data_IF_754288158165
#
_entry.id   IF_754288158165
#
_cell.length_a   1.000
_cell.length_b   1.000
_cell.length_c   1.000
_cell.angle_alpha   90.00
_cell.angle_beta   90.00
_cell.angle_gamma   90.00
#
_symmetry.space_group_name_H-M   'P 1'
#
loop_
_entity.id
_entity.type
_entity.pdbx_description
1 polymer ?
#
# COMPACT_ATOMS: atom_id res chain seq x y z
N UNK A 1 -24.85 48.10 6.04
CA UNK A 1 -24.12 46.60 5.58
C UNK A 1 -23.20 46.31 5.44
N UNK A 2 -22.69 45.59 6.10
CA UNK A 2 -21.49 45.07 6.29
C UNK A 2 -20.64 43.27 7.06
N UNK A 3 -21.32 42.73 6.73
CA UNK A 3 -21.10 40.86 7.07
C UNK A 3 -21.00 39.97 5.82
N UNK A 4 -20.08 40.51 5.02
CA UNK A 4 -19.89 39.04 3.83
C UNK A 4 -18.17 38.24 4.12
N UNK A 5 -17.71 39.33 4.56
CA UNK A 5 -16.10 39.30 3.90
C UNK A 5 -14.99 38.28 5.03
N UNK A 6 -15.51 38.01 5.51
CA UNK A 6 -14.79 37.13 6.75
C UNK A 6 -14.56 35.76 6.93
N UNK A 7 -16.00 35.18 6.39
CA UNK A 7 -16.28 33.54 5.84
C UNK A 7 -15.79 33.22 4.76
N UNK A 8 -15.82 34.16 3.73
CA UNK A 8 -15.09 33.40 2.17
C UNK A 8 -13.78 32.95 2.51
N UNK A 9 -12.91 33.42 2.99
CA UNK A 9 -11.25 32.91 3.54
C UNK A 9 -11.34 31.75 4.04
N UNK A 10 -12.20 31.71 5.16
CA UNK A 10 -12.10 30.55 6.05
C UNK A 10 -12.34 28.88 4.85
N UNK A 11 -13.71 29.61 4.38
CA UNK A 11 -14.35 28.60 3.70
C UNK A 11 -13.30 27.76 2.17
N UNK A 12 -12.50 29.08 1.43
CA UNK A 12 -11.80 28.98 0.93
C UNK A 12 -10.34 27.71 0.58
N UNK A 13 -9.91 28.40 1.90
CA UNK A 13 -8.86 27.36 2.93
C UNK A 13 -9.13 26.41 3.32
N UNK A 14 -10.23 25.53 3.88
CA UNK A 14 -10.96 24.59 3.58
C UNK A 14 -11.09 23.82 2.74
N UNK A 15 -11.79 24.40 1.28
CA UNK A 15 -12.21 23.72 0.62
C UNK A 15 -10.88 23.46 -0.72
N UNK A 16 -9.49 24.52 -0.75
CA UNK A 16 -8.09 23.86 -1.02
C UNK A 16 -7.62 23.16 -0.51
N UNK A 17 -7.84 23.05 0.89
CA UNK A 17 -7.27 21.88 1.28
C UNK A 17 -7.52 20.44 1.90
N UNK A 18 -8.86 20.60 1.37
CA UNK A 18 -10.03 19.26 1.17
C UNK A 18 -9.74 18.63 -0.54
N UNK A 19 -9.55 19.82 -1.33
CA UNK A 19 -9.32 19.22 -2.96
C UNK A 19 -7.84 18.68 -2.90
N UNK A 20 -6.92 19.39 -2.10
CA UNK A 20 -5.42 19.07 -2.00
C UNK A 20 -5.07 17.48 -1.59
N UNK A 21 -5.91 17.48 -0.47
CA UNK A 21 -5.95 15.53 0.51
C UNK A 21 -6.79 14.51 -0.49
N UNK A 22 -8.11 15.53 -0.68
CA UNK A 22 -8.40 14.23 -2.04
C UNK A 22 -7.76 14.38 -3.39
N UNK A 23 -6.79 14.66 -3.60
CA UNK A 23 -6.27 14.76 -4.98
C UNK A 23 -4.92 13.56 -4.76
N UNK A 24 -4.42 13.63 -3.35
CA UNK A 24 -3.57 12.56 -2.95
C UNK A 24 -3.55 11.62 -2.39
N UNK A 25 -4.62 11.15 -1.77
CA UNK A 25 -5.76 10.42 -1.46
C UNK A 25 -6.07 9.47 -2.46
N UNK A 26 -6.87 9.90 -3.72
CA UNK A 26 -7.29 9.71 -4.98
C UNK A 26 -7.14 10.43 -5.86
N UNK A 27 -5.46 9.99 -6.13
CA UNK A 27 -5.11 10.48 -7.67
C UNK A 27 -5.29 10.28 -9.04
N UNK A 28 -6.47 9.20 -9.35
CA UNK A 28 -7.36 8.68 -10.36
C UNK A 28 -8.44 8.58 -9.80
N UNK A 29 -9.19 8.92 -11.02
CA UNK A 29 -10.44 9.05 -11.36
C UNK A 29 -10.97 7.11 -11.64
N UNK A 30 -12.27 6.98 -10.91
CA UNK A 30 -12.81 5.96 -10.47
C UNK A 30 -12.75 5.15 -12.15
N UNK A 31 -12.93 5.55 -13.40
CA UNK A 31 -12.97 4.56 -14.54
C UNK A 31 -10.90 4.59 -14.46
N UNK A 32 -10.23 5.68 -14.42
CA UNK A 32 -8.67 5.34 -14.58
C UNK A 32 -8.10 3.93 -13.62
N UNK A 33 -8.83 3.86 -12.11
CA UNK A 33 -8.83 3.00 -11.26
C UNK A 33 -9.06 1.94 -12.05
N UNK A 34 -10.35 1.68 -12.36
CA UNK A 34 -10.91 -0.21 -13.14
C UNK A 34 -9.97 0.44 -14.34
N UNK A 35 -9.31 0.54 -15.44
CA UNK A 35 -8.74 0.29 -16.00
C UNK A 35 -7.38 0.32 -15.97
N UNK A 36 -6.82 0.79 -14.91
CA UNK A 36 -5.11 0.37 -14.20
C UNK A 36 -5.43 -0.78 -13.85
N UNK A 37 -6.89 -1.57 -13.34
CA UNK A 37 -6.71 -2.27 -12.26
C UNK A 37 -6.91 -3.78 -13.40
N UNK A 38 -7.63 -3.50 -14.71
CA UNK A 38 -7.86 -4.36 -15.82
C UNK A 38 -6.42 -4.53 -16.15
N UNK A 39 -5.51 -3.16 -16.54
CA UNK A 39 -4.07 -4.04 -16.93
C UNK A 39 -3.11 -4.26 -16.06
N UNK A 40 -3.22 -4.50 -15.51
CA UNK A 40 -2.84 -5.11 -14.05
C UNK A 40 -2.79 -6.33 -13.96
N UNK A 41 -3.87 -6.99 -14.15
CA UNK A 41 -4.22 -8.04 -14.16
C UNK A 41 -3.70 -9.12 -15.71
N UNK A 42 -3.43 -7.79 -16.56
CA UNK A 42 -2.96 -8.49 -17.64
C UNK A 42 -1.53 -8.75 -17.81
N UNK A 43 -0.55 -8.38 -17.12
CA UNK A 43 0.49 -8.34 -16.37
C UNK A 43 1.11 -10.14 -16.38
N UNK A 44 1.29 -10.71 -17.15
CA UNK A 44 2.09 -12.15 -17.08
C UNK A 44 3.61 -12.59 -16.48
N UNK A 45 4.49 -11.36 -16.73
CA UNK A 45 5.66 -11.26 -16.59
C UNK A 45 6.44 -10.00 -15.69
N UNK A 46 7.45 -10.05 -14.78
CA UNK A 46 8.12 -9.30 -14.04
C UNK A 46 8.65 -8.01 -14.67
N UNK A 47 8.99 -8.28 -15.95
CA UNK A 47 8.64 -7.31 -17.11
C UNK A 47 7.97 -6.70 -17.39
N UNK A 48 6.77 -7.21 -17.50
CA UNK A 48 5.56 -6.16 -17.57
C UNK A 48 5.14 -5.83 -16.31
N UNK A 49 5.37 -6.10 -15.51
CA UNK A 49 4.92 -5.95 -14.32
C UNK A 49 5.72 -4.41 -13.50
N UNK A 50 7.06 -4.13 -14.23
CA UNK A 50 7.98 -3.03 -13.73
C UNK A 50 7.19 -1.95 -14.80
N UNK A 51 7.01 -2.05 -16.21
CA UNK A 51 6.44 -1.17 -17.11
C UNK A 51 5.08 -0.19 -16.53
N UNK A 52 4.49 -1.58 -16.44
CA UNK A 52 3.31 -1.25 -15.97
C UNK A 52 3.28 0.20 -14.42
N UNK A 53 4.10 -0.66 -13.45
CA UNK A 53 4.50 0.50 -12.50
C UNK A 53 4.96 1.64 -12.89
N UNK A 54 6.09 1.65 -14.06
CA UNK A 54 6.53 3.00 -14.38
C UNK A 54 5.19 3.68 -14.99
N UNK A 55 4.26 3.14 -15.24
CA UNK A 55 3.04 3.98 -16.29
C UNK A 55 2.33 4.46 -15.02
N UNK A 56 1.99 3.92 -14.38
CA UNK A 56 0.73 4.02 -12.81
C UNK A 56 2.17 5.18 -12.53
N UNK A 57 3.11 4.69 -12.09
CA UNK A 57 3.61 6.41 -11.28
C UNK A 57 3.75 7.83 -11.79
N UNK A 58 4.34 7.09 -13.30
CA UNK A 58 4.08 8.45 -13.83
C UNK A 58 3.04 9.00 -13.94
N UNK A 59 1.66 8.57 -13.99
CA UNK A 59 0.28 9.17 -14.17
C UNK A 59 0.03 9.94 -12.58
N UNK A 60 0.56 9.00 -11.51
CA UNK A 60 0.24 9.48 -10.10
C UNK A 60 0.99 10.97 -10.04
N UNK A 61 2.30 10.60 -10.58
CA UNK A 61 2.55 12.10 -9.99
C UNK A 61 3.08 12.79 -11.12
N UNK A 62 1.99 13.19 -11.95
CA UNK A 62 1.63 13.68 -13.38
C UNK A 62 2.11 15.31 -12.83
N UNK A 63 2.69 16.00 -13.47
CA UNK A 63 2.80 17.39 -13.06
C UNK A 63 4.14 17.63 -12.23
N UNK A 64 4.76 16.78 -11.76
CA UNK A 64 6.26 16.49 -10.80
C UNK A 64 7.04 15.80 -12.09
N UNK A 65 7.90 16.27 -12.28
CA UNK A 65 9.17 16.56 -13.65
C UNK A 65 9.83 15.55 -12.32
N UNK A 66 10.66 14.45 -13.54
CA UNK A 66 11.37 13.12 -13.23
C UNK A 66 11.29 12.62 -11.95
N UNK A 67 10.20 12.82 -11.33
CA UNK A 67 10.06 11.93 -9.70
C UNK A 67 10.80 10.05 -9.88
N UNK A 68 10.34 9.58 -11.29
CA UNK A 68 10.45 8.36 -11.16
C UNK A 68 11.94 8.22 -11.30
N UNK A 69 12.83 9.16 -11.74
CA UNK A 69 14.26 8.92 -11.42
C UNK A 69 14.46 9.32 -9.76
N UNK A 70 13.91 10.50 -9.11
CA UNK A 70 14.45 10.93 -7.91
C UNK A 70 14.50 9.18 -6.98
N UNK A 71 15.56 9.66 -6.02
CA UNK A 71 15.53 8.60 -5.28
C UNK A 71 14.08 8.08 -4.49
N UNK A 72 13.31 9.14 -4.35
CA UNK A 72 12.00 8.51 -3.50
C UNK A 72 11.48 8.08 -4.35
N UNK A 73 11.29 8.41 -5.85
CA UNK A 73 10.36 7.55 -6.80
C UNK A 73 11.13 5.83 -7.19
N UNK A 74 12.33 6.29 -7.34
CA UNK A 74 13.32 4.79 -6.83
C UNK A 74 12.63 3.90 -5.71
N UNK A 75 12.25 4.34 -4.75
CA UNK A 75 11.84 3.64 -3.11
C UNK A 75 10.36 3.40 -3.26
N UNK A 76 9.85 4.46 -3.86
CA UNK A 76 8.10 3.88 -4.42
C UNK A 76 8.59 2.95 -5.19
N UNK A 77 9.01 2.86 -6.49
CA UNK A 77 9.16 1.75 -7.50
C UNK A 77 9.24 0.32 -6.45
N UNK A 78 10.29 0.03 -5.96
CA UNK A 78 10.74 -0.84 -5.34
C UNK A 78 9.88 -1.28 -3.78
N UNK A 79 9.36 -0.80 -3.64
CA UNK A 79 7.90 -1.09 -2.43
C UNK A 79 7.00 -1.43 -3.08
N UNK A 80 6.37 -0.99 -4.35
CA UNK A 80 5.13 -1.06 -4.61
C UNK A 80 5.47 -2.56 -5.67
N UNK A 81 6.87 -2.69 -6.13
CA UNK A 81 7.47 -4.03 -6.98
C UNK A 81 7.03 -5.19 -5.75
N UNK A 82 7.57 -5.06 -4.74
CA UNK A 82 8.10 -5.94 -3.49
C UNK A 82 6.63 -6.30 -2.95
N UNK A 83 5.59 -5.53 -3.39
CA UNK A 83 4.14 -5.48 -2.76
C UNK A 83 3.41 -6.46 -3.53
N UNK A 84 3.41 -5.87 -4.87
CA UNK A 84 2.64 -6.55 -5.92
C UNK A 84 2.94 -8.28 -6.12
N UNK A 85 4.23 -8.15 -6.12
CA UNK A 85 4.82 -9.51 -6.06
C UNK A 85 4.15 -10.65 -4.56
N UNK A 86 4.15 -9.66 -3.68
CA UNK A 86 2.97 -10.37 -1.82
C UNK A 86 1.13 -10.51 -2.63
N UNK A 87 0.61 -9.59 -2.79
CA UNK A 87 -0.15 -9.00 -3.45
C UNK A 87 -1.30 -9.68 -4.41
N UNK A 88 -0.43 -10.01 -5.61
CA UNK A 88 -0.84 -10.21 -6.68
C UNK A 88 -0.58 -11.74 -7.67
N UNK A 89 -0.09 -12.70 -6.76
CA UNK A 89 0.18 -14.24 -7.23
C UNK A 89 -1.19 -14.91 -7.21
N UNK A 90 -1.99 -13.76 -7.42
CA UNK A 90 -3.74 -14.66 -7.84
C UNK A 90 -3.96 -14.60 -9.44
N UNK A 91 -3.14 -13.37 -9.92
CA UNK A 91 -3.32 -13.19 -11.30
C UNK A 91 -2.52 -14.00 -12.63
N UNK A 92 -1.54 -14.63 -11.94
CA UNK A 92 -0.21 -15.47 -12.29
C UNK A 92 -0.49 -17.37 -12.00
N UNK A 93 -1.81 -17.72 -11.52
CA UNK A 93 -1.61 -19.17 -11.13
C UNK A 93 -2.16 -20.16 -12.09
N UNK A 94 -2.78 -19.30 -13.34
CA UNK A 94 -3.64 -20.05 -14.51
C UNK A 94 -2.21 -20.49 -15.40
N UNK A 95 -1.20 -20.44 -15.31
CA UNK A 95 -0.43 -21.11 -16.33
C UNK A 95 0.63 -21.71 -15.57
N UNK A 96 0.75 -22.38 -14.11
CA UNK A 96 1.90 -22.41 -13.41
C UNK A 96 1.28 -23.77 -12.62
N UNK A 97 0.27 -24.78 -12.56
CA UNK A 97 0.40 -26.09 -12.17
C UNK A 97 -0.66 -26.96 -12.27
N UNK A 98 -0.63 -26.92 -13.74
CA UNK A 98 -1.44 -28.34 -14.31
C UNK A 98 -0.64 -29.55 -13.98
N UNK A 99 0.63 -30.00 -13.57
CA UNK A 99 1.56 -30.98 -13.36
C UNK A 99 2.03 -31.27 -11.98
N UNK A 100 1.58 -31.54 -11.17
CA UNK A 100 1.78 -32.30 -10.18
C UNK A 100 0.19 -33.08 -9.49
N UNK A 101 -0.33 -34.16 -9.56
CA UNK A 101 -1.35 -34.85 -8.63
C UNK A 101 -1.02 -35.02 -7.39
N UNK A 102 -1.60 -34.22 -6.49
CA UNK A 102 -1.54 -34.42 -5.46
C UNK A 102 -1.16 -33.32 -4.62
N UNK A 103 -0.31 -31.95 -4.85
CA UNK A 103 -0.34 -30.99 -3.94
C UNK A 103 -0.75 -29.50 -4.51
N UNK A 104 -2.32 -29.89 -5.77
CA UNK A 104 -2.50 -28.23 -6.37
C UNK A 104 -3.75 -27.77 -5.43
N UNK A 105 -3.99 -27.48 -4.31
CA UNK A 105 -4.83 -27.11 -4.16
C UNK A 105 -5.06 -26.11 -2.56
N UNK A 106 -3.47 -26.49 -2.25
CA UNK A 106 -3.77 -25.48 -0.51
C UNK A 106 -2.32 -23.82 -0.67
N UNK A 107 -2.56 -23.63 -1.88
CA UNK A 107 -1.97 -22.46 -2.33
C UNK A 107 -2.73 -21.49 -2.31
N UNK A 108 -3.92 -21.39 -3.09
CA UNK A 108 -4.72 -20.81 -3.18
C UNK A 108 -5.53 -19.84 -1.95
N UNK A 109 -5.51 -20.88 -0.81
CA UNK A 109 -5.99 -19.84 0.49
C UNK A 109 -5.09 -19.43 1.38
N UNK A 110 -4.15 -19.34 1.26
CA UNK A 110 -3.25 -18.53 1.83
C UNK A 110 -2.63 -17.13 1.71
N UNK A 111 -2.60 -17.50 0.31
CA UNK A 111 -2.62 -16.01 -0.83
C UNK A 111 -3.98 -15.34 -0.47
N UNK A 112 -5.11 -15.84 -0.93
CA UNK A 112 -6.29 -15.05 -0.62
C UNK A 112 -6.29 -14.30 0.47
N UNK A 113 -5.89 -15.31 1.44
CA UNK A 113 -5.79 -14.75 3.03
C UNK A 113 -4.84 -13.28 3.28
N UNK A 114 -3.57 -13.55 2.45
CA UNK A 114 -2.88 -12.37 2.68
C UNK A 114 -3.76 -11.20 2.21
N UNK A 115 -3.99 -11.22 1.11
CA UNK A 115 -4.27 -9.97 0.07
C UNK A 115 -5.71 -9.61 0.83
N UNK A 116 -6.67 -10.07 1.53
CA UNK A 116 -7.98 -9.83 2.28
C UNK A 116 -7.66 -9.31 3.75
N UNK A 117 -6.53 -10.01 4.15
CA UNK A 117 -5.71 -9.36 5.35
C UNK A 117 -5.57 -7.92 5.19
N UNK A 118 -4.57 -7.89 3.81
CA UNK A 118 -4.11 -6.37 4.12
C UNK A 118 -4.74 -5.33 3.37
N UNK A 119 -5.52 -5.91 2.90
CA UNK A 119 -6.96 -4.51 1.98
C UNK A 119 -8.15 -5.07 3.13
N UNK A 120 -8.42 -6.09 4.02
CA UNK A 120 -9.37 -6.02 4.49
C UNK A 120 -10.65 -6.14 3.84
N UNK A 121 -10.44 -6.99 2.53
CA UNK A 121 -11.76 -7.56 2.00
C UNK A 121 -12.64 -8.31 1.91
N UNK A 122 -13.93 -8.53 2.35
CA UNK A 122 -14.88 -9.31 2.14
C UNK A 122 -15.15 -9.96 1.21
N UNK A 123 -14.23 -11.34 1.03
CA UNK A 123 -14.14 -12.16 -0.06
C UNK A 123 -15.18 -13.19 0.45
N UNK A 124 -16.36 -13.32 0.81
CA UNK A 124 -17.44 -13.82 1.00
C UNK A 124 -18.53 -14.03 -0.20
N UNK A 125 -18.35 -15.22 -0.84
CA UNK A 125 -19.48 -15.06 -1.92
C UNK A 125 -19.26 -14.23 -3.11
N UNK A 126 -17.69 -13.97 -3.30
CA UNK A 126 -17.63 -13.30 -4.35
C UNK A 126 -16.68 -14.12 -5.78
N UNK A 127 -16.86 -14.28 -6.79
CA UNK A 127 -15.92 -14.89 -7.87
C UNK A 127 -14.53 -14.79 -7.82
N UNK A 128 -14.06 -15.79 -8.28
CA UNK A 128 -12.32 -15.33 -8.59
C UNK A 128 -12.16 -14.45 -8.95
N UNK A 129 -12.52 -14.53 -10.17
CA UNK A 129 -12.54 -12.91 -11.40
C UNK A 129 -12.67 -11.94 -10.35
N UNK A 130 -13.81 -11.92 -9.69
CA UNK A 130 -13.99 -10.28 -8.73
C UNK A 130 -13.36 -10.06 -7.75
N UNK A 131 -12.67 -11.32 -6.93
CA UNK A 131 -12.11 -11.37 -6.08
C UNK A 131 -10.71 -10.53 -6.69
N UNK A 132 -10.06 -10.70 -7.71
CA UNK A 132 -8.72 -10.78 -8.23
C UNK A 132 -8.74 -9.13 -8.77
N UNK A 133 -9.91 -8.78 -9.61
CA UNK A 133 -10.09 -7.91 -9.63
C UNK A 133 -10.30 -6.57 -8.59
N UNK A 134 -10.92 -6.55 -7.79
CA UNK A 134 -10.87 -5.88 -6.32
C UNK A 134 -9.39 -5.74 -5.63
N UNK A 135 -8.92 -6.68 -5.42
CA UNK A 135 -7.25 -6.92 -5.01
C UNK A 135 -6.97 -6.20 -6.03
N UNK A 136 -6.81 -6.11 -7.37
CA UNK A 136 -5.86 -5.29 -8.20
C UNK A 136 -6.21 -3.89 -7.93
N UNK A 137 -7.79 -3.35 -7.86
CA UNK A 137 -8.57 -1.64 -7.99
C UNK A 137 -7.66 -1.29 -6.64
N UNK A 138 -7.62 -2.14 -4.94
CA UNK A 138 -7.28 -1.34 -4.16
C UNK A 138 -5.48 -1.20 -4.09
N UNK A 139 -5.26 -2.84 -4.96
CA UNK A 139 -3.34 -1.93 -5.07
C UNK A 139 -3.17 -0.61 -5.80
N UNK A 140 -3.83 -0.75 -7.18
CA UNK A 140 -3.25 0.89 -8.05
C UNK A 140 -4.30 1.96 -6.74
N UNK A 141 -5.21 2.14 -5.85
CA UNK A 141 -5.40 3.07 -5.26
C UNK A 141 -4.66 3.24 -4.41
N UNK A 142 -3.91 2.48 -3.47
CA UNK A 142 -2.82 2.42 -2.69
C UNK A 142 -1.09 3.05 -3.07
N UNK A 143 -1.25 2.19 -4.20
CA UNK A 143 0.16 2.62 -5.25
C UNK A 143 0.16 4.24 -6.10
N UNK A 144 -1.21 4.57 -6.22
CA UNK A 144 -1.64 6.15 -6.59
C UNK A 144 -1.21 6.81 -6.07
N UNK A 145 -1.91 6.82 -4.28
CA UNK A 145 -1.74 7.55 -3.04
C UNK A 145 -0.41 8.03 -2.37
N UNK A 146 0.14 6.68 -2.49
CA UNK A 146 1.62 6.81 -1.95
C UNK A 146 2.43 7.56 -3.03
N UNK A 147 2.31 7.07 -4.63
CA UNK A 147 3.11 7.74 -5.37
C UNK A 147 2.78 9.74 -5.28
N UNK A 148 1.51 9.04 -5.47
CA UNK A 148 0.94 11.16 -5.33
C UNK A 148 1.59 12.31 -3.76
N UNK A 149 1.18 11.72 -3.11
CA UNK A 149 1.85 11.78 -1.47
C UNK A 149 3.53 12.18 -1.64
N UNK A 150 4.20 10.84 -1.82
CA UNK A 150 5.33 10.81 -2.13
C UNK A 150 6.35 11.80 -3.01
N UNK A 151 5.49 11.96 -4.34
CA UNK A 151 6.25 13.37 -5.06
C UNK A 151 5.98 14.43 -4.64
N UNK A 152 4.44 14.50 -4.45
CA UNK A 152 4.64 16.06 -3.98
C UNK A 152 5.50 16.59 -2.85
N UNK A 153 5.79 15.58 -1.56
CA UNK A 153 6.24 15.70 -0.15
C UNK A 153 7.83 15.44 -0.62
N UNK A 154 8.27 15.82 -1.93
CA UNK A 154 9.74 14.37 -1.75
C UNK A 154 10.68 15.92 -1.73
N UNK A 155 10.53 16.72 -1.39
CA UNK A 155 11.53 17.91 -1.48
C UNK A 155 11.49 18.32 0.21
N UNK A 156 10.84 17.97 0.74
CA UNK A 156 10.53 18.57 2.47
C UNK A 156 11.34 17.66 3.10
N UNK A 157 11.87 15.86 3.02
CA UNK A 157 13.10 15.29 3.72
C UNK A 157 13.96 14.46 3.12
N UNK A 158 14.60 13.61 4.15
CA UNK A 158 14.73 12.09 3.36
C UNK A 158 13.95 11.24 2.96
N UNK A 159 14.71 10.69 2.03
CA UNK A 159 13.48 10.05 0.80
C UNK A 159 13.14 8.76 1.32
N UNK A 160 13.60 8.04 2.38
CA UNK A 160 12.86 6.70 3.20
C UNK A 160 11.39 7.77 3.81
N UNK A 161 12.23 8.95 4.53
CA UNK A 161 11.17 9.87 5.42
C UNK A 161 9.80 9.91 4.97
N UNK A 162 9.89 10.29 3.77
CA UNK A 162 8.59 10.79 2.57
C UNK A 162 7.84 9.70 2.32
N UNK A 163 8.65 8.70 1.67
CA UNK A 163 7.66 7.52 1.37
C UNK A 163 7.18 6.44 2.42
N UNK A 164 7.80 6.64 3.80
CA UNK A 164 7.17 5.71 4.46
C UNK A 164 5.62 6.79 4.99
N UNK A 165 5.70 7.86 5.35
CA UNK A 165 5.11 8.63 5.43
C UNK A 165 3.85 8.72 4.44
N UNK A 166 4.17 8.46 3.60
CA UNK A 166 3.53 8.46 1.89
C UNK A 166 2.54 7.25 2.37
N UNK A 167 3.34 5.71 2.08
CA UNK A 167 2.62 4.85 2.40
C UNK A 167 1.69 4.81 3.73
N UNK A 168 2.28 4.86 4.68
CA UNK A 168 1.35 5.13 5.99
C UNK A 168 0.00 5.62 5.97
N UNK A 169 -0.15 7.09 5.02
CA UNK A 169 -1.01 7.56 4.61
C UNK A 169 -2.01 6.72 3.89
N UNK A 170 -1.33 6.23 2.75
CA UNK A 170 -1.93 5.59 1.50
C UNK A 170 -2.78 4.45 2.43
N UNK A 171 -2.32 3.78 3.29
CA UNK A 171 -2.49 2.39 3.45
C UNK A 171 -3.80 2.74 4.84
N UNK A 172 -3.84 3.72 6.03
CA UNK A 172 -5.14 3.86 6.36
C UNK A 172 -6.07 4.00 5.12
N UNK A 173 -6.54 4.40 4.84
CA UNK A 173 -7.82 4.38 3.23
C UNK A 173 -7.42 2.96 2.12
N UNK A 174 -6.21 2.65 1.83
CA UNK A 174 -6.73 1.39 0.65
C UNK A 174 -6.09 0.24 1.49
N UNK A 175 -5.36 0.22 2.52
CA UNK A 175 -4.64 -0.65 2.69
C UNK A 175 -4.51 -1.53 4.38
N UNK A 176 -5.26 -1.13 5.69
CA UNK A 176 -5.38 -0.68 6.78
C UNK A 176 -4.63 -1.86 7.39
N UNK A 177 -4.59 -3.31 6.97
CA UNK A 177 -3.72 -4.55 7.26
C UNK A 177 -2.08 -4.28 7.19
N UNK A 178 -1.68 -3.86 5.68
CA UNK A 178 -0.89 -2.77 6.03
C UNK A 178 0.07 -2.84 7.44
N UNK A 179 -0.51 -1.85 8.18
CA UNK A 179 -0.07 -1.24 9.25
C UNK A 179 -0.34 -2.09 10.41
N UNK A 180 -0.99 -2.66 10.37
CA UNK A 180 -1.27 -4.12 11.57
C UNK A 180 -0.29 -5.04 11.45
N UNK A 181 0.14 -5.27 10.36
CA UNK A 181 1.61 -6.38 10.18
C UNK A 181 2.82 -5.05 10.59
N UNK A 182 2.86 -4.15 10.54
CA UNK A 182 4.05 -3.40 10.40
C UNK A 182 4.40 -2.86 12.20
N UNK A 183 3.23 -3.20 13.45
CA UNK A 183 3.37 -2.99 14.59
C UNK A 183 3.99 -4.66 14.62
N UNK A 184 5.45 -4.52 15.11
CA UNK A 184 6.02 -6.08 15.63
C UNK A 184 5.06 -7.13 16.77
N UNK A 185 5.10 -7.93 16.46
CA UNK A 185 3.61 -8.48 16.89
C UNK A 185 4.83 -8.44 18.37
N UNK A 186 4.17 -7.76 19.22
CA UNK A 186 4.45 -7.31 20.65
C UNK A 186 4.53 -8.87 21.13
N UNK A 187 6.14 -9.30 21.44
CA UNK A 187 5.95 -10.37 21.16
C UNK A 187 6.08 -10.43 22.88
N UNK A 188 5.06 -11.38 22.64
CA UNK A 188 4.21 -11.93 24.24
C UNK A 188 5.55 -11.66 25.01
N UNK A 189 4.89 -11.12 26.00
CA UNK A 189 5.17 -11.07 27.63
C UNK A 189 6.69 -11.99 27.88
N UNK A 190 7.79 -11.33 27.63
CA UNK A 190 9.49 -11.78 27.95
C UNK A 190 9.42 -12.91 28.58
N UNK A 191 9.48 -14.34 27.96
CA UNK A 191 10.04 -15.48 28.37
C UNK A 191 10.70 -16.29 29.23
N UNK A 192 11.99 -14.59 29.20
CA UNK A 192 13.25 -15.05 29.76
C UNK A 192 13.32 -13.36 29.98
N UNK A 193 13.92 -13.79 31.81
CA UNK A 193 14.38 -12.18 32.38
C UNK A 193 15.63 -12.66 32.41
N UNK A 194 16.27 -11.54 33.02
CA UNK A 194 17.79 -11.79 33.09
C UNK A 194 18.02 -11.65 34.37
N UNK A 195 18.95 -12.41 35.26
CA UNK A 195 18.82 -12.96 36.74
C UNK A 195 20.41 -12.31 37.21
N UNK A 196 20.31 -11.24 38.10
CA UNK A 196 21.33 -10.48 38.60
C UNK A 196 21.91 -10.87 40.01
N UNK A 197 22.63 -11.39 40.27
CA UNK A 197 22.77 -11.40 42.28
C UNK A 197 23.25 -10.42 42.91
N UNK A 198 22.85 -9.56 43.76
CA UNK A 198 23.49 -8.56 44.44
C UNK A 198 23.46 -8.75 45.81
N UNK A 199 24.65 -9.19 46.43
CA UNK A 199 24.51 -9.85 47.54
C UNK A 199 23.95 -11.05 48.07
N UNK A 200 22.87 -11.09 48.72
CA UNK A 200 21.92 -11.87 49.27
C UNK A 200 20.62 -12.06 48.52
N UNK A 201 20.43 -11.31 47.28
CA UNK A 201 19.14 -11.18 46.52
C UNK A 201 19.90 -11.07 45.12
N UNK A 202 18.71 -12.08 44.64
CA UNK A 202 18.30 -12.14 43.34
C UNK A 202 17.45 -11.09 42.68
N UNK A 203 17.55 -10.16 41.97
CA UNK A 203 17.16 -9.47 41.24
C UNK A 203 16.79 -10.11 39.47
N UNK A 204 15.14 -9.81 39.47
CA UNK A 204 15.18 -10.23 38.03
C UNK A 204 14.39 -9.02 37.00
N UNK A 205 15.03 -8.89 36.00
CA UNK A 205 14.86 -8.24 35.30
C UNK A 205 14.00 -8.76 34.02
N UNK A 206 12.91 -7.97 33.35
CA UNK A 206 12.09 -8.86 32.07
C UNK A 206 11.63 -9.71 32.69
N UNK A 207 10.76 -9.93 33.82
CA UNK A 207 10.13 -10.65 34.00
C UNK A 207 8.39 -10.21 33.96
#
# INVERSE_FOLDING_TARGET
MYAAEFEAFEFEDEFENAFEDNSLTRPFTEQQEMELAAELLEVGSEEELEEFLGKLVKKAAKGIGNFVRSPAGKAVGGFLKGLAKKALPVAGAALGNFVVPGVGGAIGGKLGSFASSLFELEMEGMSPEDMEFEVARRFVRLAGATTASAAQNSQRGAPDVVVNRAIQNAARLHAPGLLQNRQPARTGRARSGRWVRSGNRIILLGV
#
